data_IF_850146520680
#
_entry.id   IF_850146520680
#
_cell.length_a   1.000
_cell.length_b   1.000
_cell.length_c   1.000
_cell.angle_alpha   90.00
_cell.angle_beta   90.00
_cell.angle_gamma   90.00
#
_symmetry.space_group_name_H-M   'P 1'
#
loop_
_entity.id
_entity.type
_entity.pdbx_description
1 polymer ?
#
# COMPACT_ATOMS: atom_id res chain seq x y z
N UNK A 1 1.29 6.61 -17.46
CA UNK A 1 1.63 7.32 -16.09
C UNK A 1 0.75 8.23 -15.92
N UNK A 2 1.23 9.60 -16.95
CA UNK A 2 -0.29 10.44 -16.95
C UNK A 2 -1.70 9.94 -16.48
N UNK A 3 -1.72 9.39 -17.20
CA UNK A 3 -3.48 8.68 -17.48
C UNK A 3 -4.06 7.95 -15.85
N UNK A 4 -3.15 6.92 -15.52
CA UNK A 4 -4.08 6.42 -14.48
C UNK A 4 -3.32 7.42 -13.12
N UNK A 5 -2.58 8.46 -13.37
CA UNK A 5 -2.58 9.34 -12.08
C UNK A 5 -4.04 10.27 -12.07
N UNK A 6 -4.33 10.17 -13.36
CA UNK A 6 -5.55 10.78 -13.48
C UNK A 6 -6.91 10.23 -13.34
N UNK A 7 -6.72 9.64 -13.56
CA UNK A 7 -7.44 8.23 -12.90
C UNK A 7 -8.32 8.35 -11.57
N UNK A 8 -6.81 8.09 -10.63
CA UNK A 8 -7.07 7.79 -8.90
C UNK A 8 -6.84 9.01 -8.40
N UNK A 9 -6.53 9.96 -8.92
CA UNK A 9 -6.90 11.65 -8.39
C UNK A 9 -8.25 12.23 -8.70
N UNK A 10 -8.88 11.83 -10.06
CA UNK A 10 -10.02 12.57 -10.64
C UNK A 10 -11.16 11.73 -10.93
N UNK A 11 -10.81 10.52 -11.33
CA UNK A 11 -12.17 9.87 -11.77
C UNK A 11 -12.62 8.60 -10.61
N UNK A 12 -11.45 8.20 -10.02
CA UNK A 12 -11.50 7.16 -8.94
C UNK A 12 -12.32 7.69 -7.85
N UNK A 13 -11.89 8.71 -6.75
CA UNK A 13 -12.65 9.84 -6.21
C UNK A 13 -14.21 9.85 -6.51
N UNK A 14 -14.11 10.31 -7.80
CA UNK A 14 -15.75 10.59 -8.34
C UNK A 14 -15.98 9.56 -8.42
N UNK A 15 -15.69 8.18 -8.68
CA UNK A 15 -16.74 6.70 -8.68
C UNK A 15 -16.83 6.01 -7.87
N UNK A 16 -16.02 6.59 -6.51
CA UNK A 16 -15.81 5.35 -5.33
C UNK A 16 -16.91 6.41 -4.64
N UNK A 17 -17.34 7.76 -4.97
CA UNK A 17 -18.28 8.65 -4.11
C UNK A 17 -17.41 9.36 -3.01
N UNK A 18 -16.26 9.42 -2.68
CA UNK A 18 -15.25 9.87 -1.73
C UNK A 18 -15.47 9.68 -0.34
N UNK A 19 -15.57 10.27 0.31
CA UNK A 19 -15.67 9.91 1.86
C UNK A 19 -17.02 8.79 1.74
N UNK A 20 -18.12 8.42 1.41
CA UNK A 20 -19.03 7.76 1.60
C UNK A 20 -18.42 5.85 1.89
N UNK A 21 -17.71 5.58 0.94
CA UNK A 21 -16.68 4.58 0.11
C UNK A 21 -15.13 4.22 1.03
N UNK A 22 -15.17 5.27 0.95
CA UNK A 22 -13.46 5.27 1.27
C UNK A 22 -13.20 6.47 2.25
N UNK A 23 -12.67 6.27 3.18
CA UNK A 23 -12.73 7.37 4.13
C UNK A 23 -11.05 7.47 4.54
N UNK A 24 -10.30 7.82 4.05
CA UNK A 24 -8.44 7.58 4.12
C UNK A 24 -8.30 8.43 5.72
N UNK A 25 -7.31 8.18 6.68
CA UNK A 25 -7.17 8.97 7.65
C UNK A 25 -6.17 10.45 7.32
N UNK A 26 -6.68 10.97 7.65
CA UNK A 26 -5.71 12.69 7.40
C UNK A 26 -4.62 12.17 8.22
N UNK A 27 -3.23 13.29 7.33
CA UNK A 27 -1.90 12.73 7.73
C UNK A 27 -1.72 13.63 9.04
N UNK A 28 -1.01 12.63 9.74
CA UNK A 28 -1.11 13.08 11.53
C UNK A 28 -0.45 12.14 12.06
N UNK A 29 -0.04 12.24 13.10
CA UNK A 29 0.61 11.22 14.18
C UNK A 29 -1.22 10.92 15.07
N UNK A 30 -1.13 9.45 15.19
CA UNK A 30 -2.17 8.60 15.86
C UNK A 30 -2.18 8.42 17.32
N UNK A 31 -2.47 7.29 17.59
CA UNK A 31 -2.16 7.02 19.17
C UNK A 31 -1.35 5.47 18.78
N UNK A 32 -0.71 5.44 19.91
CA UNK A 32 -0.26 3.89 19.77
C UNK A 32 1.20 3.57 19.07
N UNK A 33 1.94 4.93 18.83
CA UNK A 33 3.03 4.45 17.58
C UNK A 33 2.16 4.60 16.29
N UNK A 34 1.21 4.78 16.10
CA UNK A 34 0.77 4.77 15.01
C UNK A 34 0.84 6.23 13.83
N UNK A 35 1.32 6.73 13.19
CA UNK A 35 0.86 7.90 11.98
C UNK A 35 0.42 7.44 10.50
N UNK A 36 0.27 8.22 9.82
CA UNK A 36 0.20 8.38 8.78
C UNK A 36 0.09 9.51 7.87
N UNK A 37 0.15 9.26 6.37
CA UNK A 37 0.61 10.34 5.30
C UNK A 37 -0.85 9.56 4.45
N UNK A 38 -1.43 10.74 4.40
CA UNK A 38 -2.80 10.45 3.46
C UNK A 38 -2.21 10.71 1.68
N UNK A 39 -2.68 10.26 0.97
CA UNK A 39 -2.60 10.73 -0.23
C UNK A 39 -3.90 10.52 -0.88
N UNK A 40 -4.54 11.61 -1.54
CA UNK A 40 -5.98 11.24 -1.75
C UNK A 40 -6.99 10.10 -0.85
N UNK A 41 -7.38 9.12 -1.84
CA UNK A 41 -8.04 7.87 -1.34
C UNK A 41 -7.27 6.72 -0.43
N UNK A 42 -5.95 6.98 -0.35
CA UNK A 42 -5.08 5.73 0.36
C UNK A 42 -3.97 6.52 1.31
N UNK A 43 -3.73 6.02 2.03
CA UNK A 43 -2.88 6.39 3.47
C UNK A 43 -1.64 5.19 3.09
N UNK A 44 -0.33 5.94 3.41
CA UNK A 44 0.77 5.48 3.46
C UNK A 44 1.17 5.50 5.20
N UNK A 45 1.26 3.89 5.96
CA UNK A 45 1.21 3.87 7.54
C UNK A 45 2.22 3.65 7.70
N UNK A 46 2.80 4.31 9.25
CA UNK A 46 4.06 3.67 9.63
C UNK A 46 3.70 3.91 11.64
N UNK A 47 4.34 2.75 11.85
CA UNK A 47 4.68 2.35 13.21
C UNK A 47 5.48 2.37 13.75
N UNK A 48 6.15 3.15 14.78
CA UNK A 48 7.20 3.43 15.47
C UNK A 48 6.93 2.47 16.85
N UNK A 49 8.05 2.35 17.21
CA UNK A 49 8.17 1.77 18.85
C UNK A 49 9.76 1.30 19.01
N UNK A 50 9.95 2.22 20.44
CA UNK A 50 11.22 2.00 20.89
C UNK A 50 12.42 3.05 19.72
N UNK A 51 11.91 3.54 19.48
CA UNK A 51 13.03 4.66 18.02
C UNK A 51 12.87 4.09 16.64
N UNK A 52 12.68 2.72 16.79
CA UNK A 52 12.27 1.99 15.13
C UNK A 52 11.20 2.17 14.81
N UNK A 53 11.12 2.53 13.54
CA UNK A 53 9.59 3.08 12.77
C UNK A 53 9.84 2.39 11.14
N UNK A 54 8.78 1.28 10.98
CA UNK A 54 8.16 0.16 9.90
C UNK A 54 7.29 1.46 8.86
N UNK A 55 7.21 0.82 7.48
CA UNK A 55 6.34 1.41 7.06
C UNK A 55 5.26 0.61 6.19
N UNK A 56 4.23 0.79 6.21
CA UNK A 56 3.23 -0.15 5.49
C UNK A 56 3.05 0.70 3.91
N UNK A 57 2.74 0.37 2.80
CA UNK A 57 2.82 1.05 1.72
C UNK A 57 3.59 2.09 1.50
N UNK A 58 3.63 2.76 0.45
CA UNK A 58 4.61 3.51 -0.12
C UNK A 58 3.65 4.86 -0.93
N UNK A 59 2.38 4.57 -0.79
CA UNK A 59 1.61 5.93 -1.42
C UNK A 59 2.13 5.72 -3.39
N UNK A 60 1.44 6.68 -3.77
CA UNK A 60 1.40 6.88 -5.13
C UNK A 60 2.46 7.57 -6.17
N UNK A 61 3.26 7.45 -6.97
CA UNK A 61 4.50 7.36 -7.81
C UNK A 61 4.86 8.55 -7.75
N UNK A 62 4.03 9.97 -7.99
CA UNK A 62 3.74 11.17 -7.63
C UNK A 62 3.40 11.90 -6.99
N UNK A 63 3.92 11.68 -5.78
CA UNK A 63 3.08 12.87 -4.66
C UNK A 63 4.34 13.60 -4.77
N UNK A 64 3.93 14.69 -5.27
CA UNK A 64 4.51 16.21 -4.76
C UNK A 64 4.73 17.09 -3.79
N UNK A 65 3.82 16.53 -2.90
CA UNK A 65 4.35 17.13 -1.14
C UNK A 65 4.56 15.83 -0.34
N UNK A 66 5.11 15.07 -0.46
CA UNK A 66 5.48 13.95 0.01
C UNK A 66 5.97 14.25 1.47
N UNK A 67 7.18 15.35 1.19
CA UNK A 67 8.43 15.24 2.06
C UNK A 67 7.16 16.14 3.39
N UNK A 68 6.99 17.02 2.51
CA UNK A 68 6.16 18.36 3.81
C UNK A 68 5.32 17.43 4.65
N UNK A 69 5.10 15.96 4.26
CA UNK A 69 3.87 15.47 4.96
C UNK A 69 4.66 14.14 5.89
N UNK A 70 6.07 14.07 5.34
CA UNK A 70 6.77 13.39 6.63
C UNK A 70 7.35 14.53 7.75
N UNK A 71 7.40 15.47 7.80
CA UNK A 71 7.91 17.10 8.44
C UNK A 71 6.62 17.09 9.17
N UNK A 72 5.19 16.79 8.66
CA UNK A 72 4.39 17.12 9.67
C UNK A 72 4.43 15.99 10.60
N UNK A 73 4.35 14.81 10.19
CA UNK A 73 4.40 13.45 10.93
C UNK A 73 5.95 12.70 11.75
N UNK A 74 6.65 13.93 11.76
CA UNK A 74 8.16 14.29 12.26
C UNK A 74 9.29 12.96 12.03
N UNK A 75 8.92 12.56 10.43
CA UNK A 75 9.63 11.33 10.26
C UNK A 75 10.41 11.13 9.06
N UNK A 76 11.81 11.31 9.24
CA UNK A 76 12.57 11.21 8.44
C UNK A 76 12.82 9.77 7.08
N UNK A 77 12.13 9.84 6.10
CA UNK A 77 12.07 8.91 5.02
C UNK A 77 13.77 8.26 4.50
N UNK A 78 14.40 8.70 5.11
CA UNK A 78 15.55 8.24 4.69
C UNK A 78 16.01 6.82 6.04
N UNK A 79 15.75 7.31 7.19
CA UNK A 79 15.87 6.22 8.84
C UNK A 79 14.78 5.29 8.31
N UNK A 80 13.78 5.01 7.07
CA UNK A 80 12.84 3.97 7.20
C UNK A 80 13.83 2.75 6.56
N UNK A 81 13.97 1.98 7.28
CA UNK A 81 14.71 0.41 7.05
C UNK A 81 14.07 -0.80 6.51
N UNK A 82 12.61 -0.49 6.79
CA UNK A 82 11.50 -1.75 6.37
C UNK A 82 10.04 -1.31 5.83
N UNK A 83 9.72 -1.26 4.96
CA UNK A 83 8.21 -1.12 4.14
C UNK A 83 7.97 -2.42 4.08
N UNK A 84 6.53 -2.94 4.53
CA UNK A 84 5.69 -3.45 4.00
C UNK A 84 4.63 -3.63 3.02
N UNK A 85 4.58 -4.20 1.67
CA UNK A 85 3.60 -3.37 0.86
C UNK A 85 2.54 -4.48 0.54
N UNK A 86 1.51 -4.26 0.89
CA UNK A 86 0.19 -4.96 0.58
C UNK A 86 0.28 -5.40 -0.89
N UNK A 87 0.25 -4.58 -1.44
CA UNK A 87 0.83 -5.28 -3.20
C UNK A 87 0.77 -4.56 -3.84
N UNK A 88 0.93 -4.53 -5.25
CA UNK A 88 2.00 -3.60 -6.56
C UNK A 88 1.17 -2.79 -7.06
N UNK A 89 0.02 -1.92 -6.85
CA UNK A 89 -1.18 -1.16 -7.60
C UNK A 89 0.11 -0.03 -6.97
N UNK A 90 -0.27 1.12 -8.05
CA UNK A 90 0.28 2.29 -8.27
C UNK A 90 0.70 3.19 -7.15
N UNK A 91 -0.74 3.31 -6.45
CA UNK A 91 -1.13 4.01 -5.21
C UNK A 91 -0.94 3.54 -3.96
N UNK A 92 -0.25 2.17 -4.03
CA UNK A 92 0.28 1.16 -2.49
C UNK A 92 2.30 1.27 -2.55
N UNK A 93 2.41 0.95 -4.16
CA UNK A 93 3.79 0.62 -4.53
C UNK A 93 4.41 1.88 -5.16
N UNK A 94 3.75 3.12 -5.59
CA UNK A 94 4.26 3.79 -6.72
C UNK A 94 5.65 4.60 -6.08
N UNK A 95 5.54 4.94 -4.73
CA UNK A 95 6.35 5.57 -4.70
C UNK A 95 7.83 4.70 -3.81
N UNK A 96 8.00 3.51 -4.22
CA UNK A 96 8.93 3.01 -4.09
C UNK A 96 9.42 2.50 -5.73
N UNK A 97 8.85 3.04 -6.53
CA UNK A 97 8.77 2.57 -8.02
C UNK A 97 10.26 3.06 -8.19
N UNK A 98 10.99 2.20 -9.10
CA UNK A 98 12.96 2.61 -9.26
C UNK A 98 12.77 3.17 -10.60
N UNK A 99 12.07 3.62 -11.30
CA UNK A 99 11.98 5.03 -12.46
C UNK A 99 11.28 6.04 -11.89
N UNK A 100 10.58 5.70 -10.88
CA UNK A 100 10.06 7.20 -10.19
C UNK A 100 11.04 7.58 -9.04
N UNK A 101 10.63 8.13 -8.19
CA UNK A 101 10.77 9.14 -6.50
C UNK A 101 11.08 8.22 -5.71
N UNK A 102 12.01 7.16 -5.53
CA UNK A 102 11.94 6.06 -4.51
C UNK A 102 12.12 6.97 -2.76
N UNK A 103 10.92 6.71 -2.37
CA UNK A 103 11.03 8.24 -0.71
C UNK A 103 11.27 6.78 0.34
N UNK A 104 11.69 5.70 0.33
CA UNK A 104 12.57 4.82 1.13
C UNK A 104 13.69 4.43 0.44
N UNK A 105 14.31 5.18 0.11
CA UNK A 105 16.16 4.99 -0.55
C UNK A 105 17.11 3.86 0.21
N UNK A 106 16.44 3.35 1.36
CA UNK A 106 17.30 2.31 2.45
C UNK A 106 16.35 1.91 2.96
N UNK A 107 15.17 1.22 2.68
CA UNK A 107 14.83 0.06 3.05
C UNK A 107 14.37 -0.90 2.27
N UNK A 108 14.75 -2.10 3.02
CA UNK A 108 14.06 -3.49 2.80
C UNK A 108 12.89 -3.51 2.63
N UNK A 109 12.31 -4.12 1.38
CA UNK A 109 10.78 -4.14 0.62
C UNK A 109 10.28 -5.68 1.06
N UNK A 110 9.59 -5.70 1.32
CA UNK A 110 8.28 -6.94 1.43
C UNK A 110 7.23 -6.57 0.94
N UNK A 111 6.96 -7.60 0.14
CA UNK A 111 5.90 -8.48 -0.68
C UNK A 111 5.31 -9.56 -0.41
N UNK A 112 4.44 -9.63 -0.92
CA UNK A 112 3.59 -10.57 -1.36
C UNK A 112 4.79 -11.70 -2.38
N UNK A 113 5.20 -13.09 -2.00
CA UNK A 113 5.23 -13.73 -3.57
C UNK A 113 4.44 -13.93 -4.52
N UNK A 114 3.46 -13.99 -4.88
CA UNK A 114 2.48 -14.12 -5.40
C UNK A 114 2.30 -12.42 -6.31
N UNK A 115 2.78 -11.31 -5.16
CA UNK A 115 2.60 -10.03 -6.11
C UNK A 115 3.85 -10.02 -7.86
N UNK A 116 4.82 -10.68 -7.49
CA UNK A 116 5.97 -11.08 -8.79
C UNK A 116 5.13 -11.17 -9.61
N UNK A 117 3.82 -12.10 -10.13
CA UNK A 117 3.39 -11.83 -11.72
C UNK A 117 3.17 -10.61 -12.18
N UNK A 118 2.83 -9.88 -11.53
CA UNK A 118 2.32 -8.54 -11.92
C UNK A 118 3.81 -7.46 -11.83
N UNK A 119 4.67 -7.51 -11.25
CA UNK A 119 6.00 -7.05 -11.55
C UNK A 119 6.69 -7.31 -12.68
N UNK A 120 6.98 -8.64 -13.13
CA UNK A 120 7.30 -9.42 -14.13
C UNK A 120 6.46 -8.86 -15.53
N UNK A 121 5.13 -8.58 -14.82
CA UNK A 121 4.26 -8.59 -16.27
C UNK A 121 3.99 -9.80 -17.01
N UNK A 122 3.93 -11.16 -15.66
CA UNK A 122 3.64 -12.39 -16.45
C UNK A 122 1.96 -12.17 -17.19
N UNK A 123 1.05 -11.69 -16.22
CA UNK A 123 0.16 -11.45 -16.06
C UNK A 123 -0.17 -9.42 -16.28
N UNK A 124 -1.84 -9.44 -16.69
CA UNK A 124 -2.24 -7.85 -16.44
C UNK A 124 -3.34 -8.01 -15.43
N UNK A 125 -2.49 -6.81 -14.75
CA UNK A 125 -3.23 -6.00 -13.79
C UNK A 125 -4.56 -6.18 -13.73
N UNK A 126 -5.21 -5.66 -14.62
CA UNK A 126 -6.70 -5.33 -15.48
C UNK A 126 -6.85 -5.99 -16.89
N UNK A 127 -7.64 -7.03 -16.86
CA UNK A 127 -7.79 -7.53 -18.14
C UNK A 127 -9.59 -7.58 -17.89
N UNK A 128 -10.36 -6.70 -18.51
CA UNK A 128 -11.48 -6.55 -18.14
C UNK A 128 -12.23 -5.91 -19.62
N UNK A 129 -13.45 -6.68 -19.86
CA UNK A 129 -14.18 -5.74 -21.35
C UNK A 129 -13.16 -5.32 -22.45
N UNK A 130 -12.32 -6.15 -23.07
CA UNK A 130 -11.39 -5.98 -23.84
C UNK A 130 -10.29 -4.97 -23.43
N UNK A 131 -10.24 -4.29 -22.22
CA UNK A 131 -8.69 -3.98 -21.65
C UNK A 131 -8.14 -4.71 -20.83
N UNK A 132 -6.79 -4.23 -21.47
CA UNK A 132 -5.68 -5.32 -20.55
C UNK A 132 -4.60 -4.12 -20.54
N UNK A 133 -4.73 -3.99 -19.01
CA UNK A 133 -3.36 -3.21 -18.62
C UNK A 133 -2.14 -3.93 -17.99
N UNK A 134 -1.30 -3.82 -18.04
CA UNK A 134 -0.17 -4.73 -17.02
C UNK A 134 0.29 -3.39 -15.93
N UNK A 135 0.83 -3.97 -14.92
CA UNK A 135 0.92 -3.43 -13.89
C UNK A 135 2.22 -2.80 -14.50
N UNK A 136 2.04 -0.70 -13.47
CA UNK A 136 3.16 0.43 -14.36
C UNK A 136 4.28 0.04 -13.31
N UNK A 137 4.48 0.09 -12.02
CA UNK A 137 4.62 -0.23 -11.25
C UNK A 137 6.31 -0.92 -11.68
N UNK A 138 7.62 -0.29 -11.31
CA UNK A 138 8.46 -1.35 -11.34
C UNK A 138 9.92 -1.58 -10.31
N UNK A 139 9.66 -2.73 -9.30
CA UNK A 139 11.07 -2.65 -8.30
C UNK A 139 12.22 -2.75 -8.62
N UNK A 140 13.17 -2.12 -7.99
CA UNK A 140 14.53 -3.45 -7.71
C UNK A 140 14.69 -4.51 -7.70
N UNK A 141 15.47 -4.85 -7.84
CA UNK A 141 16.02 -6.25 -7.33
C UNK A 141 16.55 -5.96 -5.76
N UNK A 142 15.88 -7.50 -5.13
CA UNK A 142 17.03 -7.18 -3.38
C UNK A 142 15.34 -7.16 -2.72
N UNK A 143 14.27 -7.10 -3.36
CA UNK A 143 12.55 -7.13 -2.42
C UNK A 143 12.54 -8.40 -1.73
N UNK A 144 12.27 -8.56 -1.05
CA UNK A 144 12.18 -10.26 -0.26
C UNK A 144 10.44 -10.40 -0.29
N UNK A 145 10.33 -11.50 -0.96
CA UNK A 145 8.80 -12.20 -0.87
C UNK A 145 8.59 -12.71 -0.06
N UNK A 146 7.57 -12.73 0.92
CA UNK A 146 6.86 -13.03 2.19
C UNK A 146 5.74 -14.11 1.45
N UNK A 147 5.67 -15.33 2.38
CA UNK A 147 4.55 -16.92 2.61
C UNK A 147 3.43 -16.08 3.18
N UNK A 148 2.85 -16.64 3.01
CA UNK A 148 1.10 -16.95 4.33
C UNK A 148 1.69 -17.21 5.72
N UNK A 149 1.28 -16.70 6.63
CA UNK A 149 1.74 -16.71 8.32
C UNK A 149 3.16 -16.54 8.38
N UNK A 150 3.80 -15.51 7.41
CA UNK A 150 5.31 -15.42 7.68
C UNK A 150 5.35 -14.32 8.90
N UNK A 151 6.26 -14.36 9.75
CA UNK A 151 7.06 -13.55 10.62
C UNK A 151 8.22 -12.68 10.29
N UNK A 152 8.53 -11.41 10.54
CA UNK A 152 9.24 -10.99 10.45
C UNK A 152 9.23 -10.02 11.36
N UNK A 153 10.77 -10.15 11.97
CA UNK A 153 10.80 -9.68 13.52
C UNK A 153 11.55 -8.16 13.06
N UNK A 154 11.63 -6.96 13.03
CA UNK A 154 12.03 -5.75 13.40
C UNK A 154 12.55 -5.42 14.43
N UNK A 155 13.22 -5.48 14.96
CA UNK A 155 14.12 -4.80 16.55
C UNK A 155 12.82 -5.54 17.40
N UNK A 156 12.11 -5.03 18.22
CA UNK A 156 11.28 -5.51 19.06
C UNK A 156 10.06 -5.08 18.53
N UNK A 157 9.56 -5.15 17.29
CA UNK A 157 8.83 -4.77 16.55
C UNK A 157 7.68 -6.55 15.80
N UNK A 158 7.03 -6.59 15.92
CA UNK A 158 6.81 -8.34 15.26
C UNK A 158 5.62 -7.95 13.92
N UNK A 159 6.44 -8.43 13.05
CA UNK A 159 5.23 -8.36 11.58
C UNK A 159 4.70 -9.73 11.00
N UNK A 160 3.71 -9.83 11.15
CA UNK A 160 2.73 -11.03 10.65
C UNK A 160 2.17 -11.17 9.32
N UNK A 161 2.72 -11.46 8.44
CA UNK A 161 2.21 -11.42 7.13
C UNK A 161 0.90 -12.57 6.94
N UNK A 162 -0.01 -11.83 5.87
CA UNK A 162 -1.54 -12.82 5.61
C UNK A 162 -1.70 -12.73 4.72
N UNK A 163 -1.83 -13.82 3.86
CA UNK A 163 -1.88 -13.73 2.32
C UNK A 163 -3.22 -14.00 2.02
N UNK A 164 -3.95 -12.50 1.64
CA UNK A 164 -5.64 -12.31 1.42
C UNK A 164 -5.71 -11.77 -0.38
N UNK A 165 -5.75 -13.02 -1.19
CA UNK A 165 -6.36 -12.63 -2.33
C UNK A 165 -7.55 -12.41 -2.69
N UNK A 166 -7.43 -11.18 -3.89
CA UNK A 166 -8.57 -10.59 -4.01
C UNK A 166 -8.45 -9.74 -4.57
N UNK A 167 -8.31 -8.77 -4.13
CA UNK A 167 -7.77 -7.29 -4.91
C UNK A 167 -6.58 -7.60 -5.81
N UNK A 168 -5.79 -8.36 -5.35
CA UNK A 168 -5.01 -9.07 -6.92
C UNK A 168 -4.46 -10.27 -5.78
N UNK A 169 -3.73 -10.91 -6.72
CA UNK A 169 -3.46 -12.44 -6.51
C UNK A 169 -2.37 -12.83 -5.38
N UNK A 170 -1.76 -11.22 -4.96
CA UNK A 170 -0.20 -11.56 -3.82
C UNK A 170 -0.89 -10.63 -3.18
N UNK A 171 -2.07 -10.78 -2.57
CA UNK A 171 -2.20 -9.00 -1.59
C UNK A 171 -2.04 -9.55 -0.32
N UNK A 172 -1.31 -9.19 1.18
CA UNK A 172 -1.09 -8.95 2.00
C UNK A 172 -1.68 -8.26 2.67
N UNK A 173 -2.14 -8.66 3.78
CA UNK A 173 -2.69 -8.17 5.18
C UNK A 173 -1.04 -8.11 5.98
N UNK A 174 -1.29 -7.28 7.20
CA UNK A 174 0.22 -7.59 8.28
C UNK A 174 -0.78 -6.56 9.34
N UNK A 175 -0.28 -8.24 10.31
CA UNK A 175 -0.62 -7.70 11.87
C UNK A 175 0.40 -7.40 12.54
N UNK A 176 0.62 -6.49 12.97
CA UNK A 176 2.05 -5.45 13.88
C UNK A 176 1.53 -5.37 15.28
N UNK A 177 2.47 -6.40 15.98
CA UNK A 177 2.87 -6.11 17.63
C UNK A 177 1.21 -7.16 18.29
N UNK A 178 0.45 -8.07 17.66
CA UNK A 178 -0.84 -8.80 17.60
C UNK A 178 -1.99 -7.86 17.52
N UNK A 179 -2.16 -6.16 17.17
CA UNK A 179 -2.67 -5.64 17.90
C UNK A 179 -2.84 -4.70 16.71
N UNK A 180 -2.41 -4.82 15.80
CA UNK A 180 -2.63 -3.31 14.29
C UNK A 180 -3.03 -4.25 13.14
N UNK A 181 -4.03 -4.38 12.60
CA UNK A 181 -4.37 -4.35 11.42
C UNK A 181 -4.08 -3.91 10.19
N UNK A 182 -2.94 -3.85 9.36
CA UNK A 182 -2.82 -3.05 7.94
C UNK A 182 -3.29 -3.93 6.77
N UNK A 183 -4.72 -3.29 6.50
CA UNK A 183 -5.59 -4.39 5.77
C UNK A 183 -5.32 -4.40 4.12
N UNK A 184 -4.91 -2.76 3.51
CA UNK A 184 -4.30 -2.53 2.63
C UNK A 184 -5.78 -2.59 1.82
N UNK A 185 -6.01 -3.09 0.65
CA UNK A 185 -7.32 -2.82 -0.03
C UNK A 185 -8.16 -4.13 -0.08
N UNK A 186 -7.88 -4.92 0.61
CA UNK A 186 -9.03 -5.74 1.04
C UNK A 186 -10.03 -5.37 2.21
N UNK A 187 -10.00 -4.46 2.84
CA UNK A 187 -11.40 -3.94 3.67
C UNK A 187 -11.03 -2.34 2.98
N UNK A 188 -12.28 -2.02 3.48
CA UNK A 188 -12.58 -0.41 3.60
C UNK A 188 -13.79 -0.24 4.65
N UNK A 189 -13.42 0.75 5.27
CA UNK A 189 -14.12 1.65 6.39
C UNK A 189 -14.50 2.32 5.96
N UNK A 190 -15.98 2.69 6.07
CA UNK A 190 -16.97 3.94 5.93
C UNK A 190 -17.01 4.96 6.57
N UNK A 191 -17.45 6.62 6.80
CA UNK A 191 -17.49 6.92 8.05
C UNK A 191 -18.76 6.60 9.05
N UNK A 192 -19.50 5.60 8.45
CA UNK A 192 -20.17 4.63 9.89
C UNK A 192 -19.79 3.61 10.60
N UNK A 193 -18.51 3.62 10.43
CA UNK A 193 -17.74 2.28 10.45
C UNK A 193 -17.99 0.97 9.89
N UNK A 194 -18.80 0.82 9.01
CA UNK A 194 -19.14 -0.01 8.03
C UNK A 194 -18.17 -0.57 7.11
N UNK A 195 -18.20 -1.98 6.84
CA UNK A 195 -16.97 -2.68 5.61
C UNK A 195 -18.08 -2.21 4.73
N UNK A 196 -17.03 -1.69 3.50
CA UNK A 196 -17.31 -1.99 2.35
C UNK A 196 -16.40 -2.82 1.42
N UNK A 197 -16.73 -3.91 1.23
CA UNK A 197 -15.87 -4.39 0.75
C UNK A 197 -15.44 -3.73 -0.90
N UNK A 198 -13.86 -3.12 -0.94
CA UNK A 198 -14.00 -2.92 -2.55
C UNK A 198 -14.36 -3.56 -3.63
N UNK A 199 -15.38 -2.97 -4.35
CA UNK A 199 -16.19 -3.97 -5.14
C UNK A 199 -15.44 -4.06 -6.49
N UNK A 200 -16.03 -3.92 -7.87
CA UNK A 200 -16.51 -4.31 -8.96
C UNK A 200 -14.97 -3.60 -9.55
N UNK A 201 -14.26 -3.72 -9.28
CA UNK A 201 -13.13 -3.53 -9.70
C UNK A 201 -11.90 -4.14 -9.08
N UNK A 202 -12.08 -4.58 -7.70
CA UNK A 202 -10.76 -4.86 -7.30
C UNK A 202 -11.53 -6.64 -6.73
N UNK A 203 -12.68 -6.81 -6.66
CA UNK A 203 -12.96 -8.39 -6.48
C UNK A 203 -12.60 -8.88 -7.21
N UNK A 204 -12.47 -8.69 -8.63
CA UNK A 204 -12.74 -8.80 -9.97
C UNK A 204 -11.04 -10.48 -10.52
N UNK A 205 -10.68 -10.32 -9.44
CA UNK A 205 -8.88 -11.36 -9.92
C UNK A 205 -9.36 -12.49 -8.93
N UNK A 206 -9.83 -12.64 -7.86
CA UNK A 206 -9.72 -14.48 -6.84
C UNK A 206 -10.91 -15.07 -7.53
N UNK A 207 -11.82 -14.47 -8.16
CA UNK A 207 -12.80 -15.31 -8.67
C UNK A 207 -12.71 -15.31 -10.56
N UNK A 208 -11.94 -14.34 -10.87
CA UNK A 208 -11.42 -14.64 -12.77
C UNK A 208 -11.08 -15.69 -13.54
#
# INVERSE_FOLDING_TARGET
MKLMYLFDNKIKAYMSRGKKYCNPENTGILQDGISCIRENDVNIWFYTKNDITIAVDSGHLNFPKIYESFDKIGINSDEIKHVFITHTDVDHCGGIDSTGRNIFPNAQVYLGSQEEVYLNKSIHRIKKFGIKIKNCVQLDEGYKKLEDFEIITVGDIKVQAFHIPGHTLGHMCYIVDDFILFSGDCLAVNDCGGYSFFDFFTQYYAYG
#
